data_IF_656029455910
#
_entry.id   IF_656029455910
#
_cell.length_a   1.000
_cell.length_b   1.000
_cell.length_c   1.000
_cell.angle_alpha   90.00
_cell.angle_beta   90.00
_cell.angle_gamma   90.00
#
_symmetry.space_group_name_H-M   'P 1'
#
loop_
_entity.id
_entity.type
_entity.pdbx_description
1 polymer ?
#
# COMPACT_ATOMS: atom_id res chain seq x y z
N UNK A 1 -3.95 -15.79 -10.77
CA UNK A 1 -3.33 -15.02 -9.49
C UNK A 1 -2.59 -13.46 -9.27
N UNK A 2 -2.54 -13.04 -8.36
CA UNK A 2 -1.97 -11.72 -8.43
C UNK A 2 -1.13 -11.54 -7.60
N UNK A 3 0.11 -10.97 -7.82
CA UNK A 3 0.99 -10.54 -6.75
C UNK A 3 1.82 -9.23 -6.62
N UNK A 4 1.80 -8.93 -5.34
CA UNK A 4 2.10 -7.63 -4.97
C UNK A 4 4.15 -7.80 -4.62
N UNK A 5 4.39 -7.25 -5.23
CA UNK A 5 5.96 -7.26 -5.12
C UNK A 5 6.94 -5.67 -5.01
N UNK A 6 8.13 -5.89 -4.52
CA UNK A 6 9.04 -4.28 -4.63
C UNK A 6 9.72 -4.87 -5.85
N UNK A 7 10.83 -3.56 -5.64
CA UNK A 7 11.12 -3.40 -6.67
C UNK A 7 12.64 -4.51 -7.17
N UNK A 8 12.95 -5.22 -5.55
CA UNK A 8 14.20 -6.08 -5.36
C UNK A 8 13.71 -7.29 -5.72
N UNK A 9 12.16 -7.57 -5.48
CA UNK A 9 11.27 -8.86 -5.97
C UNK A 9 10.85 -9.42 -4.64
N UNK A 10 11.10 -8.82 -3.54
CA UNK A 10 10.28 -9.34 -2.32
C UNK A 10 8.75 -9.20 -3.06
N UNK A 11 8.22 -10.17 -2.42
CA UNK A 11 6.80 -10.75 -2.53
C UNK A 11 6.46 -10.52 -1.40
N UNK A 12 5.22 -9.09 -1.05
CA UNK A 12 4.32 -8.74 -0.09
C UNK A 12 3.23 -9.41 0.33
N UNK A 13 2.35 -9.37 -1.09
CA UNK A 13 1.15 -10.58 -0.62
C UNK A 13 0.88 -10.97 -2.10
N UNK A 14 0.11 -12.36 -2.16
CA UNK A 14 -0.35 -13.41 -3.30
C UNK A 14 -1.87 -13.87 -3.08
N UNK A 15 -2.63 -13.57 -3.88
CA UNK A 15 -3.96 -14.40 -4.30
C UNK A 15 -4.79 -14.23 -4.91
N UNK A 16 -5.36 -15.04 -5.16
CA UNK A 16 -6.53 -15.35 -6.67
C UNK A 16 -7.31 -13.92 -6.75
N UNK A 17 -7.76 -13.30 -5.37
CA UNK A 17 -8.39 -12.08 -5.23
C UNK A 17 -7.33 -10.94 -5.49
N UNK A 18 -7.75 -9.62 -5.99
CA UNK A 18 -7.28 -8.63 -6.42
C UNK A 18 -7.24 -7.57 -5.44
N UNK A 19 -8.63 -7.72 -4.47
CA UNK A 19 -8.89 -6.92 -3.46
C UNK A 19 -8.03 -7.63 -2.14
N UNK A 20 -8.35 -8.43 -1.78
CA UNK A 20 -7.23 -9.31 -0.94
C UNK A 20 -5.64 -8.83 -0.69
N UNK A 21 -4.87 -8.72 -2.05
CA UNK A 21 -3.51 -8.45 -2.35
C UNK A 21 -3.88 -7.11 -1.77
N UNK A 22 -4.35 -6.25 -2.60
CA UNK A 22 -4.58 -4.99 -1.85
C UNK A 22 -4.84 -4.58 -0.60
N UNK A 23 -5.78 -5.22 0.43
CA UNK A 23 -6.35 -5.01 1.64
C UNK A 23 -4.51 -5.62 2.39
N UNK A 24 -4.14 -6.60 1.54
CA UNK A 24 -3.05 -7.60 2.93
C UNK A 24 -2.22 -6.20 2.57
N UNK A 25 -1.26 -5.89 1.82
CA UNK A 25 -0.08 -4.74 1.76
C UNK A 25 -0.71 -3.66 2.21
N UNK A 26 -1.81 -2.97 2.44
CA UNK A 26 -2.02 -1.62 2.77
C UNK A 26 -2.15 -1.48 4.13
N UNK A 27 -2.54 -2.94 4.66
CA UNK A 27 -3.15 -2.99 6.02
C UNK A 27 -1.45 -3.49 6.69
N UNK A 28 -0.62 -4.23 6.01
CA UNK A 28 0.84 -4.34 6.62
C UNK A 28 1.32 -3.45 6.10
N UNK A 29 1.49 -1.99 5.43
CA UNK A 29 2.39 -1.19 5.50
C UNK A 29 1.72 0.05 6.56
N UNK A 30 0.17 0.12 6.55
CA UNK A 30 -0.35 0.89 7.84
C UNK A 30 0.59 0.35 9.44
N UNK A 31 0.17 -0.79 9.56
CA UNK A 31 0.30 -1.51 10.71
C UNK A 31 2.42 -0.97 10.78
N UNK A 32 3.08 -1.32 9.39
CA UNK A 32 4.33 -0.93 9.96
C UNK A 32 4.71 0.69 10.13
N UNK A 33 4.70 1.32 9.61
CA UNK A 33 4.59 2.82 9.82
C UNK A 33 3.69 3.22 11.19
N UNK A 34 2.35 2.78 11.61
CA UNK A 34 2.63 2.63 13.53
C UNK A 34 3.42 2.31 14.48
N UNK A 35 4.11 1.08 14.01
CA UNK A 35 4.84 0.47 15.00
C UNK A 35 5.77 1.73 15.01
N UNK A 36 6.55 2.13 14.22
CA UNK A 36 7.69 3.60 14.13
C UNK A 36 7.02 4.54 14.78
N UNK A 37 5.80 5.02 14.78
CA UNK A 37 5.43 6.16 15.46
C UNK A 37 4.77 6.24 17.04
N UNK A 38 4.74 4.94 17.54
CA UNK A 38 4.87 5.10 19.14
C UNK A 38 5.88 4.95 19.37
N UNK A 39 7.32 4.57 19.09
CA UNK A 39 8.53 4.49 19.84
C UNK A 39 9.51 5.85 19.64
N UNK A 40 8.92 6.78 18.88
CA UNK A 40 9.87 8.55 18.66
C UNK A 40 8.45 9.05 18.97
N UNK A 41 8.88 10.23 19.79
CA UNK A 41 7.87 11.34 20.37
C UNK A 41 7.98 12.61 19.46
N UNK A 42 7.73 12.72 18.27
CA UNK A 42 7.99 13.46 17.12
C UNK A 42 6.26 13.79 16.94
N UNK A 43 5.97 14.90 16.64
CA UNK A 43 5.03 15.45 16.07
C UNK A 43 4.84 15.20 14.15
N UNK A 44 3.79 14.07 14.28
CA UNK A 44 3.27 13.52 12.69
C UNK A 44 2.92 14.89 12.03
N UNK A 45 3.94 15.13 10.78
CA UNK A 45 3.79 15.94 9.74
C UNK A 45 2.63 15.89 8.99
N UNK A 46 1.77 16.68 8.79
CA UNK A 46 0.50 16.90 8.51
C UNK A 46 0.42 15.90 6.94
N UNK A 47 1.23 16.07 6.29
CA UNK A 47 1.27 15.14 5.01
C UNK A 47 1.74 13.16 5.55
N UNK A 48 2.00 12.97 6.27
CA UNK A 48 2.07 11.67 6.90
C UNK A 48 0.49 11.53 7.05
N UNK A 49 -0.23 11.66 8.05
CA UNK A 49 -1.40 11.71 7.85
C UNK A 49 -2.65 11.69 6.76
N UNK A 50 -1.76 12.62 5.39
CA UNK A 50 -2.56 12.05 4.35
C UNK A 50 -2.41 11.22 3.47
N UNK A 51 -0.88 10.95 3.64
CA UNK A 51 -0.28 9.75 2.90
C UNK A 51 -0.91 8.33 3.57
N UNK A 52 -1.35 8.43 5.09
CA UNK A 52 -1.96 6.80 5.64
C UNK A 52 -3.32 7.10 5.64
N UNK A 53 -4.21 7.91 5.10
CA UNK A 53 -5.29 8.33 4.47
C UNK A 53 -5.27 7.78 3.51
N UNK A 54 -4.81 7.77 2.66
CA UNK A 54 -4.81 7.52 1.24
C UNK A 54 -4.80 6.00 1.03
N UNK A 55 -3.58 5.35 2.02
CA UNK A 55 -3.64 4.01 1.89
C UNK A 55 -4.45 3.73 2.48
N UNK A 56 -5.31 4.37 3.85
CA UNK A 56 -6.53 3.52 4.35
C UNK A 56 -7.76 3.75 3.28
N UNK A 57 -7.96 4.33 2.95
CA UNK A 57 -8.88 4.64 1.66
C UNK A 57 -8.65 3.56 0.49
N UNK A 58 -7.51 2.93 0.21
CA UNK A 58 -7.47 1.48 -0.56
C UNK A 58 -7.99 0.56 0.17
N UNK A 59 -7.53 0.51 1.37
CA UNK A 59 -7.90 -0.80 2.43
C UNK A 59 -9.42 -0.55 2.15
N UNK A 60 -10.46 0.39 2.42
CA UNK A 60 -11.80 0.37 3.00
C UNK A 60 -12.25 0.35 1.74
N UNK A 61 -12.07 0.62 0.09
CA UNK A 61 -12.46 0.72 -1.08
C UNK A 61 -12.24 -0.47 -1.61
N UNK A 62 -11.05 -1.49 -1.03
CA UNK A 62 -10.81 -2.41 -2.18
C UNK A 62 -11.94 -3.24 -2.67
N UNK A 63 -12.45 -3.72 -1.93
CA UNK A 63 -14.24 -4.09 -2.58
C UNK A 63 -15.57 -4.06 -3.48
N UNK A 64 -15.06 -2.58 -3.33
CA UNK A 64 -15.94 -1.57 -3.83
C UNK A 64 -15.63 -0.98 -5.01
N UNK A 65 -14.48 -1.21 -5.54
CA UNK A 65 -13.86 -0.34 -6.84
C UNK A 65 -14.36 -1.86 -7.80
N UNK A 66 -15.56 -1.38 -8.81
CA UNK A 66 -15.51 -1.55 -9.91
C UNK A 66 -14.84 -1.68 -11.22
N UNK A 67 -13.16 -2.50 -10.87
CA UNK A 67 -12.91 -2.13 -11.80
C UNK A 67 -11.46 -2.65 -11.46
N UNK A 68 -11.07 -4.15 -11.93
CA UNK A 68 -9.53 -4.50 -11.98
C UNK A 68 -8.77 -3.66 -12.37
N UNK A 69 -8.98 -3.22 -13.39
CA UNK A 69 -7.63 -2.01 -13.94
C UNK A 69 -7.65 -0.80 -12.90
N UNK A 70 -8.47 -0.10 -12.53
CA UNK A 70 -8.39 0.58 -11.49
C UNK A 70 -7.46 0.23 -10.23
N UNK A 71 -7.67 -0.53 -9.76
CA UNK A 71 -7.35 -1.31 -8.71
C UNK A 71 -5.56 -1.28 -8.86
N UNK A 72 -5.59 -1.73 -9.74
CA UNK A 72 -4.02 -2.29 -10.43
C UNK A 72 -3.42 -1.02 -10.67
N UNK A 73 -3.89 -0.17 -10.76
CA UNK A 73 -3.13 1.48 -10.96
C UNK A 73 -3.18 2.13 -9.78
N UNK A 74 -4.35 2.06 -8.83
CA UNK A 74 -4.32 3.58 -7.81
C UNK A 74 -3.26 2.92 -6.60
N UNK A 75 -3.23 1.47 -6.51
CA UNK A 75 -2.45 1.45 -5.13
C UNK A 75 -1.01 1.77 -5.27
N UNK A 76 -0.24 1.23 -6.42
CA UNK A 76 0.97 1.59 -6.64
C UNK A 76 0.98 3.09 -6.66
N UNK A 77 0.24 3.96 -7.19
CA UNK A 77 -0.05 5.19 -7.31
C UNK A 77 0.49 6.08 -5.97
N UNK A 78 -0.55 5.17 -5.01
CA UNK A 78 -1.04 5.90 -3.51
C UNK A 78 0.61 5.18 -2.62
N UNK A 79 0.49 4.09 -2.99
CA UNK A 79 1.63 3.69 -1.96
C UNK A 79 3.36 3.99 -2.35
N UNK A 80 3.88 4.37 -3.81
CA UNK A 80 4.84 4.29 -4.26
C UNK A 80 4.58 6.28 -4.17
N UNK A 81 4.51 6.65 -2.92
CA UNK A 81 5.17 8.26 -3.03
C UNK A 81 6.50 8.41 -2.47
N UNK A 82 7.40 9.12 -3.12
CA UNK A 82 8.47 9.07 -2.91
C UNK A 82 8.71 10.12 -1.73
N UNK A 83 7.85 11.04 -0.95
CA UNK A 83 7.48 12.08 -0.27
C UNK A 83 7.75 10.98 1.28
N UNK A 84 7.21 9.74 1.19
CA UNK A 84 7.06 9.21 2.52
C UNK A 84 7.54 7.56 2.82
N UNK A 85 8.02 7.00 0.41
CA UNK A 85 8.48 5.69 0.86
C UNK A 85 9.80 5.73 0.13
N UNK A 86 11.08 5.37 0.07
CA UNK A 86 12.06 5.25 -0.75
C UNK A 86 12.31 4.36 -2.08
N UNK A 87 12.34 4.76 -2.63
CA UNK A 87 12.16 4.18 -4.07
C UNK A 87 12.75 3.08 -4.55
N UNK A 88 13.37 2.34 -3.27
CA UNK A 88 13.92 0.61 -3.24
C UNK A 88 12.38 0.10 -2.83
N UNK A 89 11.66 0.35 -2.08
CA UNK A 89 10.67 -0.15 -1.21
C UNK A 89 8.97 0.50 -2.18
N UNK A 90 9.62 0.64 -3.58
CA UNK A 90 8.31 0.72 -4.44
C UNK A 90 7.61 -0.36 -4.69
N UNK A 91 6.29 -0.55 -5.15
CA UNK A 91 5.26 -1.95 -5.50
C UNK A 91 5.08 -1.90 -6.81
N UNK A 92 4.68 -3.24 -7.12
CA UNK A 92 4.06 -3.13 -8.18
C UNK A 92 3.12 -4.40 -8.26
N UNK A 93 2.01 -4.19 -9.33
CA UNK A 93 0.57 -5.37 -9.49
C UNK A 93 1.14 -5.95 -10.27
N UNK A 94 0.92 -7.31 -10.35
CA UNK A 94 0.93 -8.40 -11.27
C UNK A 94 0.01 -9.11 -11.31
N UNK A 95 -0.42 -9.72 -12.65
CA UNK A 95 -1.63 -10.69 -12.50
C UNK A 95 -0.65 -11.71 -13.47
N UNK A 96 -0.44 -12.89 -13.00
CA UNK A 96 -0.08 -13.77 -13.27
C UNK A 96 -1.40 -14.96 -14.06
#
# INVERSE_FOLDING_TARGET
MYIVKQKDGEILAQSEFLDEVVKEVTLNKIIEIERYFNSVAEKMEYDLYFYMAGLYKQYKQADLLNGRDYLMKVLPKVYNNNNHIDKTEFITIEKC
#
